data_IF_808445238594
#
_entry.id   IF_808445238594
#
_cell.length_a   1.000
_cell.length_b   1.000
_cell.length_c   1.000
_cell.angle_alpha   90.00
_cell.angle_beta   90.00
_cell.angle_gamma   90.00
#
_symmetry.space_group_name_H-M   'P 1'
#
loop_
_entity.id
_entity.type
_entity.pdbx_description
1 polymer ?
#
# COMPACT_ATOMS: atom_id res chain seq x y z
N UNK A 1 -17.04 1.37 30.01
CA UNK A 1 -15.42 1.30 29.28
C UNK A 1 -14.49 2.12 29.55
N UNK A 2 -12.99 1.48 29.37
CA UNK A 2 -12.26 2.64 29.57
C UNK A 2 -12.18 3.98 29.13
N UNK A 3 -11.72 4.41 29.56
CA UNK A 3 -11.81 6.03 28.76
C UNK A 3 -10.88 6.37 28.10
N UNK A 4 -11.05 6.61 26.80
CA UNK A 4 -10.11 6.85 25.75
C UNK A 4 -10.47 8.53 24.98
N UNK A 5 -9.43 9.23 25.70
CA UNK A 5 -9.27 10.55 25.04
C UNK A 5 -8.72 10.89 23.26
N UNK A 6 -9.15 11.77 23.28
CA UNK A 6 -9.52 12.37 21.62
C UNK A 6 -7.75 12.35 20.73
N UNK A 7 -7.23 12.54 19.64
CA UNK A 7 -6.05 12.37 18.67
C UNK A 7 -6.09 13.65 19.28
N UNK A 8 -4.41 14.35 19.14
CA UNK A 8 -4.25 15.81 18.88
C UNK A 8 -4.38 16.36 17.36
N UNK A 9 -4.47 17.68 17.52
CA UNK A 9 -5.20 18.01 16.50
C UNK A 9 -3.81 18.44 15.32
N UNK A 10 -4.26 19.06 14.32
CA UNK A 10 -3.44 19.06 13.05
C UNK A 10 -2.47 20.08 13.38
N UNK A 11 -3.06 21.18 14.67
CA UNK A 11 -2.40 22.21 14.81
C UNK A 11 -1.48 21.73 16.08
N UNK A 12 -1.93 21.15 16.78
CA UNK A 12 -0.80 20.74 17.74
C UNK A 12 0.32 20.06 17.21
N UNK A 13 0.32 19.31 16.09
CA UNK A 13 1.18 18.60 15.83
C UNK A 13 2.23 19.64 15.36
N UNK A 14 1.57 20.25 13.99
CA UNK A 14 2.51 21.70 13.10
C UNK A 14 3.06 22.18 14.98
N UNK A 15 2.48 22.71 15.78
CA UNK A 15 3.02 23.18 16.97
C UNK A 15 4.31 22.17 17.42
N UNK A 16 4.12 21.25 17.73
CA UNK A 16 5.42 20.60 18.28
C UNK A 16 6.22 19.94 17.75
N UNK A 17 6.33 20.34 16.17
CA UNK A 17 7.20 20.28 15.37
C UNK A 17 8.24 21.47 15.00
N UNK A 18 7.05 23.02 15.11
CA UNK A 18 7.90 24.37 14.78
C UNK A 18 8.78 24.12 16.19
N UNK A 19 8.26 23.99 16.97
CA UNK A 19 8.91 24.02 18.29
C UNK A 19 10.57 22.95 18.68
N UNK A 20 10.62 21.64 17.87
CA UNK A 20 11.33 21.16 18.08
C UNK A 20 12.11 20.97 16.72
N UNK A 21 14.01 20.42 17.14
CA UNK A 21 14.76 19.96 16.04
C UNK A 21 15.14 18.44 16.06
N UNK A 22 15.58 18.23 17.40
CA UNK A 22 15.74 16.75 17.55
C UNK A 22 15.01 15.79 18.47
N UNK A 23 15.08 14.52 18.59
CA UNK A 23 14.87 13.83 19.77
C UNK A 23 14.90 14.62 20.91
N UNK A 24 14.06 14.32 21.71
CA UNK A 24 13.65 14.79 23.30
C UNK A 24 14.98 14.02 24.21
N UNK A 25 15.06 12.51 23.78
CA UNK A 25 15.89 11.85 24.79
C UNK A 25 17.31 12.62 25.11
N UNK A 26 17.57 12.09 26.34
CA UNK A 26 19.14 12.71 26.71
C UNK A 26 19.78 12.44 25.55
N UNK A 27 20.97 13.26 25.32
CA UNK A 27 21.87 13.06 24.56
C UNK A 27 21.81 12.38 23.25
N UNK A 28 20.53 12.46 22.59
CA UNK A 28 20.02 11.73 21.47
C UNK A 28 19.90 13.16 20.18
N UNK A 29 20.64 12.92 19.37
CA UNK A 29 20.79 13.66 18.06
C UNK A 29 20.31 13.93 16.91
N UNK A 30 19.39 12.65 16.86
CA UNK A 30 19.06 11.86 15.72
C UNK A 30 17.82 13.23 15.18
N UNK A 31 17.27 13.35 13.85
CA UNK A 31 17.00 14.36 13.18
C UNK A 31 15.32 14.05 13.33
N UNK A 32 14.48 14.61 13.27
CA UNK A 32 13.12 14.72 13.59
C UNK A 32 12.54 13.78 12.46
N UNK A 33 12.82 14.28 11.28
CA UNK A 33 12.99 14.13 9.53
C UNK A 33 14.36 13.84 8.92
N UNK A 34 14.60 12.89 8.15
CA UNK A 34 16.23 12.44 7.58
C UNK A 34 15.75 12.83 6.15
N UNK A 35 16.48 13.45 5.62
CA UNK A 35 16.72 14.53 4.71
C UNK A 35 17.82 13.17 3.54
N UNK A 36 17.48 12.83 2.37
CA UNK A 36 18.35 12.03 1.46
C UNK A 36 18.87 13.87 0.68
N UNK A 37 20.29 13.05 1.12
CA UNK A 37 20.98 14.48 0.42
C UNK A 37 21.42 14.36 -1.44
N UNK A 38 20.26 13.38 -1.84
CA UNK A 38 20.61 13.31 -3.55
C UNK A 38 19.43 13.91 -4.54
N UNK A 39 17.88 13.12 -3.55
CA UNK A 39 16.80 13.86 -3.26
C UNK A 39 16.24 15.36 -3.30
N UNK A 40 16.97 15.59 -1.75
CA UNK A 40 16.27 16.55 -0.93
C UNK A 40 14.82 16.04 -0.32
N UNK A 41 14.18 14.38 -0.29
CA UNK A 41 13.74 14.30 -0.27
C UNK A 41 13.47 13.75 1.42
N UNK A 42 12.51 14.50 2.63
CA UNK A 42 12.42 14.44 4.06
C UNK A 42 11.75 13.25 4.13
N UNK A 43 11.96 12.36 5.06
CA UNK A 43 11.54 10.81 5.18
C UNK A 43 10.90 10.93 7.14
N UNK A 44 9.98 10.62 7.28
CA UNK A 44 9.50 10.77 8.49
C UNK A 44 10.51 10.03 9.62
N UNK A 45 11.37 10.82 11.00
CA UNK A 45 12.05 9.45 11.37
C UNK A 45 11.50 9.54 13.15
N UNK A 46 10.37 10.25 13.09
CA UNK A 46 10.30 10.61 14.83
C UNK A 46 8.94 10.30 14.85
N UNK A 47 8.32 10.19 15.83
CA UNK A 47 6.92 10.08 16.46
C UNK A 47 6.28 10.72 17.65
N UNK A 48 5.45 11.30 17.71
CA UNK A 48 4.87 11.68 18.58
C UNK A 48 4.27 11.03 20.00
N UNK A 49 4.79 10.92 20.70
CA UNK A 49 4.54 9.92 21.85
C UNK A 49 3.92 10.87 23.09
N UNK A 50 2.51 10.92 23.78
CA UNK A 50 2.21 10.82 25.14
C UNK A 50 2.89 10.69 26.24
N UNK A 51 3.04 11.70 26.89
CA UNK A 51 3.52 11.75 28.50
C UNK A 51 2.23 10.81 29.74
N UNK A 52 1.34 11.04 29.53
CA UNK A 52 0.30 10.38 30.13
C UNK A 52 -0.74 9.76 28.89
N UNK A 53 -0.67 8.61 29.21
CA UNK A 53 -1.40 7.81 27.87
C UNK A 53 -2.87 8.29 27.68
N UNK A 54 -3.18 8.06 26.59
CA UNK A 54 -4.45 8.56 26.25
C UNK A 54 -5.99 7.54 26.69
N UNK A 55 -5.41 6.06 26.60
CA UNK A 55 -6.63 5.57 27.38
C UNK A 55 -6.18 5.00 28.48
N UNK A 56 -7.58 4.51 29.61
CA UNK A 56 -7.55 4.56 31.03
C UNK A 56 -6.43 2.60 30.88
N UNK A 57 -5.74 2.61 31.72
CA UNK A 57 -4.65 1.60 31.94
C UNK A 57 -3.63 1.70 31.36
N UNK A 58 -2.85 2.65 30.18
CA UNK A 58 -2.00 2.28 29.69
C UNK A 58 -1.40 3.25 30.44
N UNK A 59 0.37 2.93 29.89
CA UNK A 59 1.41 3.85 30.42
C UNK A 59 0.75 5.45 31.01
N UNK A 60 1.31 5.50 32.52
CA UNK A 60 1.37 6.53 33.33
C UNK A 60 -0.22 7.56 32.99
N UNK A 61 -1.13 6.74 32.30
CA UNK A 61 -2.66 6.97 32.56
C UNK A 61 -2.99 8.03 33.73
N UNK A 62 -3.57 8.78 34.03
CA UNK A 62 -3.77 10.05 34.82
C UNK A 62 -5.49 10.26 34.37
N UNK A 63 -5.97 9.79 35.29
CA UNK A 63 -7.65 9.62 35.69
C UNK A 63 -8.04 10.89 35.52
N UNK A 64 -7.20 12.59 36.31
CA UNK A 64 -7.71 13.75 36.64
C UNK A 64 -7.70 14.53 34.77
N UNK A 65 -7.07 13.91 34.30
CA UNK A 65 -6.43 14.36 32.61
C UNK A 65 -8.38 14.84 32.09
N UNK A 66 -8.40 15.83 31.40
CA UNK A 66 -9.06 16.41 30.65
C UNK A 66 -8.50 15.48 29.21
N UNK A 67 -9.86 15.27 28.48
CA UNK A 67 -9.20 15.34 26.61
C UNK A 67 -8.63 16.15 26.35
N UNK A 68 -8.72 17.68 26.42
CA UNK A 68 -8.13 18.94 25.93
C UNK A 68 -6.79 18.77 26.46
N UNK A 69 -6.96 18.46 28.18
CA UNK A 69 -5.25 18.54 28.69
C UNK A 69 -4.28 17.19 27.93
N UNK A 70 -5.17 16.09 27.77
CA UNK A 70 -4.02 15.21 27.03
C UNK A 70 -3.83 15.32 25.75
N UNK A 71 -4.28 15.99 25.15
CA UNK A 71 -4.01 16.14 23.38
C UNK A 71 -3.32 17.72 23.44
N UNK A 72 -3.64 17.98 24.38
CA UNK A 72 -2.37 19.52 24.12
C UNK A 72 -0.89 19.18 24.05
N UNK A 73 -0.19 20.63 23.02
CA UNK A 73 1.18 19.83 23.65
C UNK A 73 1.64 19.25 24.56
N UNK A 74 1.17 20.07 25.75
CA UNK A 74 1.64 19.80 27.38
C UNK A 74 1.91 18.44 27.83
N UNK A 75 1.17 17.65 26.97
CA UNK A 75 1.11 16.31 27.31
C UNK A 75 1.91 15.62 26.24
N UNK A 76 2.37 16.01 24.97
CA UNK A 76 3.18 15.31 24.03
C UNK A 76 4.41 15.97 23.33
N UNK A 77 5.08 14.88 23.63
CA UNK A 77 6.58 14.54 22.88
C UNK A 77 7.40 13.98 21.84
N UNK A 78 8.01 14.49 21.43
CA UNK A 78 8.97 14.51 20.25
C UNK A 78 9.84 13.34 20.43
N UNK A 79 9.92 12.07 19.79
CA UNK A 79 11.15 11.51 19.84
C UNK A 79 11.38 10.81 18.64
N UNK A 80 12.61 10.48 18.61
CA UNK A 80 12.76 9.41 16.98
C UNK A 80 12.02 7.83 17.77
N UNK A 81 12.22 7.10 16.23
CA UNK A 81 11.01 6.35 16.22
C UNK A 81 11.76 5.32 17.64
N UNK A 82 12.69 4.46 18.01
CA UNK A 82 13.50 3.81 19.01
C UNK A 82 12.97 4.57 19.95
N UNK A 83 13.40 5.61 20.50
CA UNK A 83 13.35 6.27 21.88
C UNK A 83 11.44 6.29 22.56
N UNK A 84 10.61 6.74 21.32
CA UNK A 84 9.36 6.41 21.08
C UNK A 84 8.74 5.02 21.71
N UNK A 85 9.58 4.06 21.23
CA UNK A 85 8.91 2.94 21.62
C UNK A 85 9.89 2.26 23.05
N UNK A 86 10.45 2.89 23.28
CA UNK A 86 11.37 2.49 24.31
C UNK A 86 10.62 2.97 25.77
N UNK A 87 9.85 4.39 25.35
CA UNK A 87 9.34 5.16 26.72
C UNK A 87 7.77 4.19 26.63
N UNK A 88 7.40 3.58 25.99
CA UNK A 88 6.08 2.93 26.66
C UNK A 88 6.29 1.18 26.34
N UNK A 89 7.27 1.10 26.51
CA UNK A 89 7.54 -0.43 27.00
C UNK A 89 7.20 -0.71 28.35
N UNK A 90 6.14 -1.59 28.54
CA UNK A 90 5.81 -1.78 29.75
C UNK A 90 6.94 -2.46 30.89
N UNK A 91 7.86 -3.19 30.38
CA UNK A 91 9.26 -3.27 31.26
C UNK A 91 9.62 -1.87 31.90
N UNK A 92 9.51 -0.83 31.28
CA UNK A 92 10.42 0.21 31.25
C UNK A 92 9.94 1.32 31.64
N UNK A 93 8.31 1.45 31.83
CA UNK A 93 7.41 2.34 32.11
C UNK A 93 8.39 3.03 33.58
N UNK A 94 8.39 2.32 34.59
CA UNK A 94 8.78 2.77 35.95
C UNK A 94 9.91 3.91 36.15
N UNK A 95 10.78 2.93 34.90
CA UNK A 95 12.08 4.20 34.56
C UNK A 95 11.56 5.60 33.71
N UNK A 96 10.35 5.41 32.90
CA UNK A 96 9.97 6.92 32.26
C UNK A 96 8.88 7.23 33.24
N UNK A 97 9.10 7.57 34.39
CA UNK A 97 7.75 8.60 34.75
C UNK A 97 7.99 9.69 34.17
N UNK A 98 6.16 10.71 34.44
CA UNK A 98 5.46 11.24 34.32
C UNK A 98 6.83 12.92 34.37
N UNK A 99 7.10 13.25 35.36
CA UNK A 99 8.58 13.85 35.75
C UNK A 99 9.50 13.84 34.42
N UNK A 100 9.85 13.07 34.97
CA UNK A 100 10.78 12.33 33.89
C UNK A 100 10.67 12.91 32.12
N UNK A 101 9.55 12.77 31.81
CA UNK A 101 9.00 12.86 30.50
C UNK A 101 8.77 14.40 30.14
N UNK A 102 8.30 14.49 31.09
CA UNK A 102 7.74 16.51 31.53
C UNK A 102 9.39 16.81 30.93
N UNK A 103 10.58 16.86 32.27
CA UNK A 103 11.97 17.46 32.43
C UNK A 103 12.54 17.01 30.83
N UNK A 104 12.51 15.60 30.17
CA UNK A 104 12.95 15.63 28.22
C UNK A 104 12.09 16.40 27.67
N UNK A 105 10.93 16.76 27.86
CA UNK A 105 10.23 17.48 27.00
C UNK A 105 10.66 19.36 27.09
N UNK A 106 11.00 20.06 28.26
CA UNK A 106 11.22 21.40 29.07
C UNK A 106 12.83 21.37 28.59
N UNK A 107 13.77 20.15 28.56
CA UNK A 107 14.83 20.48 27.32
C UNK A 107 14.99 20.20 26.18
N UNK A 108 13.73 19.41 25.37
CA UNK A 108 13.66 19.52 23.93
C UNK A 108 13.59 21.19 23.71
N UNK A 109 12.50 22.29 24.21
CA UNK A 109 12.15 23.47 24.38
C UNK A 109 13.19 23.93 24.21
N UNK A 110 13.73 24.26 24.89
CA UNK A 110 15.43 24.70 25.99
C UNK A 110 16.31 24.37 24.62
N UNK A 111 16.54 23.52 24.14
CA UNK A 111 17.45 23.22 22.44
C UNK A 111 16.84 24.04 21.23
N UNK A 112 15.44 24.14 21.46
CA UNK A 112 15.04 24.78 20.13
C UNK A 112 14.71 26.20 20.65
N UNK A 113 15.07 26.88 21.83
CA UNK A 113 15.48 28.15 21.87
C UNK A 113 16.51 28.83 21.63
N UNK A 114 17.65 27.87 21.75
CA UNK A 114 18.76 28.34 21.61
C UNK A 114 19.29 27.95 20.00
N UNK A 115 18.91 27.29 19.44
CA UNK A 115 19.18 26.76 17.89
C UNK A 115 17.87 27.67 17.41
N UNK A 116 16.52 28.28 16.98
CA UNK A 116 16.04 28.85 16.81
C UNK A 116 15.33 27.83 15.34
N UNK A 117 15.35 26.82 15.41
CA UNK A 117 15.81 25.91 14.10
C UNK A 117 14.39 24.84 14.53
N UNK A 118 13.10 25.00 13.72
CA UNK A 118 12.11 23.89 14.28
C UNK A 118 11.92 23.18 12.69
N UNK A 119 11.11 22.63 12.35
CA UNK A 119 10.33 21.94 11.06
C UNK A 119 9.14 22.90 11.08
N UNK A 120 8.78 23.47 9.84
CA UNK A 120 7.59 23.56 8.82
C UNK A 120 7.36 22.30 7.93
N UNK A 121 6.15 22.12 8.59
CA UNK A 121 5.28 20.83 8.17
C UNK A 121 4.33 21.61 7.20
N UNK A 122 3.99 20.76 5.86
CA UNK A 122 3.00 20.44 4.95
C UNK A 122 1.84 20.44 5.52
N UNK A 123 0.75 19.72 5.25
CA UNK A 123 -0.41 19.44 5.37
C UNK A 123 -0.52 17.82 5.35
N UNK A 124 0.44 17.63 4.01
CA UNK A 124 0.77 16.08 3.92
C UNK A 124 1.99 15.70 4.71
N UNK A 125 2.54 16.42 5.60
CA UNK A 125 3.63 15.81 6.87
C UNK A 125 2.95 15.67 7.53
N UNK A 126 1.52 16.78 8.37
CA UNK A 126 1.25 16.14 9.41
C UNK A 126 -0.08 15.28 9.32
N UNK A 127 -0.20 15.43 7.93
CA UNK A 127 -1.07 13.67 7.82
C UNK A 127 -0.03 12.26 7.84
N UNK A 128 1.17 12.58 7.26
CA UNK A 128 2.11 11.19 7.70
C UNK A 128 2.40 11.10 9.00
N UNK A 129 3.00 11.92 9.77
CA UNK A 129 3.20 12.24 11.57
C UNK A 129 1.86 11.75 11.83
N UNK A 130 1.16 11.77 11.84
CA UNK A 130 -0.43 11.17 12.80
C UNK A 130 -0.65 9.87 12.64
N UNK A 131 -0.59 9.89 11.12
CA UNK A 131 -0.69 8.41 10.48
C UNK A 131 0.73 7.17 11.41
N UNK A 132 1.78 8.31 11.11
CA UNK A 132 2.98 7.36 11.81
C UNK A 132 2.73 6.87 13.56
N UNK A 133 2.89 7.86 13.79
CA UNK A 133 2.40 8.55 15.55
C UNK A 133 1.07 7.69 16.32
N UNK A 134 -0.02 7.13 15.24
CA UNK A 134 -1.21 7.42 16.07
C UNK A 134 -2.38 5.80 15.14
N UNK A 135 -1.72 6.08 13.66
CA UNK A 135 -2.36 4.84 13.15
C UNK A 135 -2.07 3.75 14.22
N UNK A 136 -3.52 2.80 14.14
CA UNK A 136 -2.93 1.38 14.84
C UNK A 136 -2.23 0.50 14.09
N UNK A 137 -0.97 1.00 14.35
CA UNK A 137 -0.10 -0.25 14.98
C UNK A 137 -0.71 -1.13 15.50
N UNK A 138 -0.95 -2.74 15.52
CA UNK A 138 -0.82 -3.21 15.86
C UNK A 138 -1.23 -2.90 17.47
N UNK A 139 -2.10 -2.65 18.30
CA UNK A 139 -2.71 -2.39 19.90
C UNK A 139 -2.31 -3.66 20.40
N UNK A 140 -0.91 -4.60 20.73
CA UNK A 140 -1.07 -5.62 21.66
C UNK A 140 -2.10 -5.20 22.98
N UNK A 141 -3.75 -5.01 23.00
CA UNK A 141 -4.57 -5.03 24.21
C UNK A 141 -4.08 -6.31 25.03
N UNK A 142 -3.86 -5.69 26.27
CA UNK A 142 -3.97 -7.31 26.67
C UNK A 142 -4.65 -8.04 27.09
N UNK A 143 -4.01 -9.39 26.71
CA UNK A 143 -4.93 -10.08 26.05
C UNK A 143 -4.40 -11.26 25.42
N UNK A 144 -4.58 -12.52 25.31
CA UNK A 144 -3.70 -13.88 24.17
C UNK A 144 -5.02 -13.94 23.04
N UNK A 145 -5.37 -12.55 22.54
CA UNK A 145 -6.19 -12.98 21.57
C UNK A 145 -5.36 -11.86 20.41
N UNK A 146 -5.51 -12.56 19.60
CA UNK A 146 -4.83 -12.11 18.37
C UNK A 146 -6.24 -12.03 17.18
N UNK A 147 -5.50 -10.51 16.13
CA UNK A 147 -6.59 -10.21 15.35
C UNK A 147 -5.44 -10.20 13.82
N UNK A 148 -6.29 -10.68 12.83
CA UNK A 148 -5.63 -11.21 11.71
C UNK A 148 -6.41 -10.61 10.67
N UNK A 149 -6.07 -9.25 9.70
CA UNK A 149 -6.53 -9.42 8.58
C UNK A 149 -5.71 -8.30 8.02
N UNK A 150 -5.79 -8.23 6.27
CA UNK A 150 -4.81 -7.57 5.22
C UNK A 150 -4.87 -5.86 5.23
N UNK A 151 -4.76 -5.07 4.65
CA UNK A 151 -4.99 -3.58 4.16
C UNK A 151 -5.72 -3.72 3.10
N UNK A 152 -7.21 -2.85 3.09
CA UNK A 152 -7.47 -2.85 1.89
C UNK A 152 -8.97 -1.88 2.00
N UNK A 153 -9.37 -1.08 2.66
CA UNK A 153 -10.62 -0.04 2.11
C UNK A 153 -11.62 0.44 3.39
N UNK A 154 -12.78 1.01 3.21
CA UNK A 154 -13.17 2.04 4.25
C UNK A 154 -13.81 1.06 5.45
N UNK A 155 -14.27 -0.06 5.56
CA UNK A 155 -14.11 -1.11 6.67
C UNK A 155 -13.79 -2.49 6.63
N UNK A 156 -13.63 -3.08 7.86
CA UNK A 156 -12.75 -4.49 8.10
C UNK A 156 -13.51 -5.33 7.16
N UNK A 157 -13.07 -6.09 6.26
CA UNK A 157 -13.41 -7.14 5.18
C UNK A 157 -14.68 -6.58 4.18
N UNK A 158 -14.68 -5.57 4.52
CA UNK A 158 -15.71 -4.76 2.75
C UNK A 158 -15.40 -4.96 1.72
N UNK A 159 -16.41 -5.81 0.63
CA UNK A 159 -16.06 -5.31 -0.35
C UNK A 159 -15.54 -3.73 -1.14
N UNK A 160 -14.83 -3.76 -2.00
CA UNK A 160 -14.26 -2.23 -2.72
C UNK A 160 -15.80 -1.95 -3.40
N UNK A 161 -15.77 -0.54 -3.24
CA UNK A 161 -17.31 -0.16 -4.26
C UNK A 161 -17.13 -0.78 -6.00
N UNK A 162 -18.04 -0.63 -6.55
CA UNK A 162 -18.04 -0.76 -7.93
C UNK A 162 -18.26 0.52 -8.60
N UNK A 163 -17.12 0.74 -9.71
CA UNK A 163 -16.99 1.86 -10.54
C UNK A 163 -18.44 2.44 -10.77
N UNK A 164 -18.56 3.94 -10.64
CA UNK A 164 -19.45 4.60 -11.17
C UNK A 164 -19.02 4.36 -13.07
N UNK A 165 -20.57 4.52 -13.64
CA UNK A 165 -20.43 4.46 -14.94
C UNK A 165 -21.53 5.55 -15.75
N UNK A 166 -20.89 6.35 -16.18
CA UNK A 166 -22.12 8.06 -16.98
C UNK A 166 -21.80 7.72 -17.70
N UNK A 167 -22.96 8.01 -18.98
CA UNK A 167 -23.59 7.60 -20.49
C UNK A 167 -24.82 7.03 -20.69
N UNK A 168 -24.98 7.52 -22.10
CA UNK A 168 -26.49 6.39 -22.97
C UNK A 168 -25.98 4.61 -22.35
N UNK A 169 -26.91 4.30 -21.73
CA UNK A 169 -26.75 2.58 -21.70
C UNK A 169 -25.47 2.13 -20.59
N UNK A 170 -25.04 3.18 -20.43
CA UNK A 170 -24.01 3.22 -19.34
C UNK A 170 -24.41 1.96 -17.82
N UNK A 171 -23.31 1.20 -17.50
CA UNK A 171 -23.82 0.09 -16.72
C UNK A 171 -22.58 0.19 -15.50
N UNK A 172 -23.01 0.74 -14.14
CA UNK A 172 -21.84 0.95 -13.15
C UNK A 172 -21.49 -0.97 -12.55
N UNK A 173 -20.31 -0.89 -12.60
CA UNK A 173 -19.49 -1.43 -12.05
C UNK A 173 -20.01 -2.42 -11.11
N UNK A 174 -19.90 -3.58 -10.58
CA UNK A 174 -20.38 -4.27 -9.85
C UNK A 174 -19.39 -3.71 -8.25
N UNK A 175 -20.13 -4.01 -6.67
CA UNK A 175 -19.25 -4.13 -5.87
C UNK A 175 -18.27 -5.07 -5.56
N UNK A 176 -17.47 -5.40 -5.28
CA UNK A 176 -16.55 -6.74 -5.09
C UNK A 176 -17.54 -7.07 -3.27
N UNK A 177 -17.77 -8.16 -3.44
CA UNK A 177 -18.10 -8.95 -2.01
C UNK A 177 -17.39 -8.97 -0.64
N UNK A 178 -17.41 -8.38 0.24
CA UNK A 178 -16.94 -8.52 1.82
C UNK A 178 -16.28 -9.85 2.28
N UNK A 179 -14.88 -9.89 2.47
CA UNK A 179 -14.70 -11.06 3.24
C UNK A 179 -15.22 -10.97 4.49
N UNK A 180 -14.93 -12.91 4.56
CA UNK A 180 -15.92 -13.55 5.92
C UNK A 180 -15.14 -12.97 6.95
N UNK A 181 -15.45 -12.84 8.08
CA UNK A 181 -15.13 -12.64 9.47
C UNK A 181 -15.21 -14.12 10.15
N UNK A 182 -14.26 -15.01 10.77
CA UNK A 182 -14.29 -16.29 11.24
C UNK A 182 -13.66 -16.22 12.91
N UNK A 183 -13.95 -16.61 13.84
CA UNK A 183 -13.22 -17.33 15.08
C UNK A 183 -12.80 -18.68 14.49
N UNK A 184 -11.29 -18.48 15.30
CA UNK A 184 -10.51 -19.65 14.89
C UNK A 184 -11.12 -21.12 15.66
N UNK A 185 -11.82 -21.62 16.19
CA UNK A 185 -12.03 -23.07 17.24
C UNK A 185 -11.43 -23.79 17.23
N UNK A 186 -9.93 -24.25 16.01
CA UNK A 186 -9.03 -25.13 16.08
C UNK A 186 -7.92 -25.01 17.32
N UNK A 187 -7.22 -26.25 17.57
CA UNK A 187 -7.13 -26.82 18.43
C UNK A 187 -5.91 -25.11 19.18
N UNK A 188 -5.95 -25.53 20.61
CA UNK A 188 -5.26 -24.69 21.45
C UNK A 188 -6.23 -23.21 21.67
N UNK A 189 -7.52 -23.21 20.86
CA UNK A 189 -8.26 -22.12 21.61
C UNK A 189 -9.19 -21.98 22.48
N UNK A 190 -9.26 -20.98 23.34
CA UNK A 190 -10.23 -21.18 24.48
C UNK A 190 -11.58 -20.16 24.02
N UNK A 191 -12.74 -20.61 24.74
CA UNK A 191 -14.02 -19.96 24.51
C UNK A 191 -13.65 -18.41 24.36
N UNK A 192 -13.80 -17.62 23.24
CA UNK A 192 -13.66 -15.96 23.40
C UNK A 192 -14.61 -16.02 24.79
N UNK A 193 -14.41 -14.66 25.62
CA UNK A 193 -15.92 -14.62 26.36
C UNK A 193 -16.97 -13.72 25.87
N UNK A 194 -17.82 -14.50 25.94
CA UNK A 194 -19.58 -13.93 25.18
C UNK A 194 -19.59 -13.02 25.16
N UNK A 195 -19.19 -11.91 26.14
CA UNK A 195 -19.17 -10.45 26.29
C UNK A 195 -18.99 -9.53 25.75
N UNK A 196 -17.66 -9.97 24.48
CA UNK A 196 -17.25 -8.85 23.65
C UNK A 196 -17.96 -9.18 22.47
N UNK A 197 -19.03 -9.51 21.97
CA UNK A 197 -19.98 -9.33 20.94
C UNK A 197 -20.98 -8.69 21.59
N UNK A 198 -20.88 -7.40 22.17
CA UNK A 198 -22.14 -6.11 22.07
C UNK A 198 -21.65 -5.16 20.86
N UNK A 199 -22.35 -5.79 19.87
CA UNK A 199 -22.03 -4.47 18.38
C UNK A 199 -21.17 -3.58 18.56
N UNK A 200 -20.32 -3.83 17.78
CA UNK A 200 -19.84 -2.12 17.49
C UNK A 200 -20.48 -1.73 16.35
N UNK A 201 -21.31 -1.08 17.75
CA UNK A 201 -22.56 0.14 16.97
C UNK A 201 -21.40 0.86 15.78
N UNK A 202 -21.73 1.49 14.40
CA UNK A 202 -21.26 1.84 13.92
C UNK A 202 -21.75 3.74 14.06
N UNK A 203 -21.33 3.54 15.18
CA UNK A 203 -21.59 5.15 15.45
C UNK A 203 -20.21 5.93 16.14
N UNK A 204 -18.88 5.19 16.09
CA UNK A 204 -17.78 5.50 16.20
C UNK A 204 -16.42 4.90 14.78
N UNK A 205 -17.00 5.11 13.80
CA UNK A 205 -16.52 4.58 12.49
C UNK A 205 -16.78 6.10 11.97
N UNK A 206 -15.67 7.03 11.70
CA UNK A 206 -15.31 8.19 11.34
C UNK A 206 -14.78 7.69 9.70
N UNK A 207 -16.15 7.64 8.76
CA UNK A 207 -15.31 7.42 7.00
C UNK A 207 -14.33 8.67 7.06
N UNK A 208 -13.79 9.76 7.75
CA UNK A 208 -13.42 11.10 7.47
C UNK A 208 -11.69 11.02 7.60
N UNK A 209 -11.91 9.96 8.62
CA UNK A 209 -9.95 9.98 9.43
C UNK A 209 -9.31 8.59 9.07
N UNK A 210 -10.09 7.53 8.69
CA UNK A 210 -9.31 6.05 8.38
C UNK A 210 -9.43 6.04 6.75
N UNK A 211 -8.11 6.18 6.16
CA UNK A 211 -8.05 6.19 4.66
C UNK A 211 -7.72 4.77 4.31
N UNK A 212 -7.63 3.50 5.15
CA UNK A 212 -7.43 2.34 5.02
C UNK A 212 -7.87 1.51 6.17
N UNK A 213 -8.92 0.28 5.99
CA UNK A 213 -9.14 -0.22 7.05
C UNK A 213 -8.44 -1.76 6.57
N UNK A 214 -7.94 -2.47 7.88
CA UNK A 214 -7.72 -3.80 7.60
C UNK A 214 -8.46 -4.78 6.85
N UNK A 215 -8.06 -5.34 5.55
CA UNK A 215 -8.96 -6.81 5.04
C UNK A 215 -10.21 -6.14 4.17
N UNK A 216 -10.13 -4.64 3.73
CA UNK A 216 -11.28 -4.65 2.57
C UNK A 216 -10.55 -4.74 1.35
N UNK A 217 -12.00 -4.36 0.19
CA UNK A 217 -11.60 -4.67 -1.29
C UNK A 217 -11.34 -3.08 -1.91
N UNK A 218 -10.46 -3.41 -2.77
CA UNK A 218 -10.07 -1.88 -3.90
C UNK A 218 -11.65 -1.82 -4.72
N UNK A 219 -11.73 -0.23 -4.63
CA UNK A 219 -12.70 0.35 -5.52
C UNK A 219 -12.27 -0.04 -6.73
N UNK A 220 -13.80 0.09 -7.46
CA UNK A 220 -13.35 -0.07 -9.00
C UNK A 220 -13.25 1.30 -9.77
N UNK A 221 -12.56 0.93 -11.16
CA UNK A 221 -13.04 2.20 -11.46
C UNK A 221 -14.01 2.95 -12.47
N UNK A 222 -14.16 4.15 -12.42
CA UNK A 222 -14.96 5.06 -12.87
C UNK A 222 -14.67 4.85 -14.48
N UNK A 223 -16.10 4.88 -15.09
CA UNK A 223 -16.12 4.85 -16.57
C UNK A 223 -17.03 5.88 -16.81
N UNK A 224 -16.49 6.72 -18.31
CA UNK A 224 -17.68 7.52 -18.76
C UNK A 224 -17.73 7.46 -20.31
N UNK A 225 -19.04 7.80 -20.95
CA UNK A 225 -19.03 7.51 -22.20
C UNK A 225 -20.48 6.45 -22.62
N UNK A 226 -21.20 6.33 -23.70
CA UNK A 226 -21.86 5.43 -23.95
C UNK A 226 -21.61 4.07 -24.38
N UNK A 227 -22.32 3.04 -23.34
CA UNK A 227 -22.26 1.94 -23.45
C UNK A 227 -21.27 1.52 -22.41
N UNK A 228 -20.40 2.65 -21.63
CA UNK A 228 -19.64 2.29 -20.82
C UNK A 228 -19.75 1.72 -19.51
N UNK A 229 -19.15 0.70 -19.16
CA UNK A 229 -19.45 -0.27 -17.97
C UNK A 229 -17.68 0.03 -16.77
N UNK A 230 -18.75 0.59 -15.83
CA UNK A 230 -17.32 0.62 -14.79
C UNK A 230 -17.12 -0.80 -14.04
N UNK A 231 -15.91 -0.25 -13.34
CA UNK A 231 -14.84 -1.35 -13.01
C UNK A 231 -15.38 -2.20 -12.34
N UNK A 232 -15.04 -3.11 -11.50
CA UNK A 232 -15.73 -4.31 -10.72
C UNK A 232 -14.81 -3.84 -9.38
N UNK A 233 -15.47 -3.67 -8.47
CA UNK A 233 -14.36 -3.42 -6.84
C UNK A 233 -13.94 -4.98 -6.50
N UNK A 234 -12.84 -4.86 -5.81
CA UNK A 234 -12.31 -6.04 -5.40
C UNK A 234 -13.11 -6.45 -3.89
N UNK A 235 -12.70 -7.67 -3.72
CA UNK A 235 -13.17 -8.03 -2.62
C UNK A 235 -12.70 -7.73 -1.36
N UNK A 236 -13.10 -7.54 -0.23
CA UNK A 236 -12.17 -7.63 1.06
C UNK A 236 -11.71 -9.08 1.08
N UNK A 237 -10.58 -9.16 2.18
CA UNK A 237 -9.54 -9.94 2.74
C UNK A 237 -10.86 -10.71 3.98
N UNK A 238 -10.36 -12.33 4.19
CA UNK A 238 -11.04 -12.33 5.42
C UNK A 238 -10.31 -12.00 7.02
N UNK A 239 -11.40 -12.20 7.51
CA UNK A 239 -10.46 -11.68 9.31
C UNK A 239 -10.89 -12.92 9.98
N UNK A 240 -9.67 -13.16 10.79
CA UNK A 240 -9.77 -14.34 11.84
C UNK A 240 -9.22 -13.66 12.76
N UNK A 241 -10.28 -14.18 14.56
CA UNK A 241 -9.95 -13.79 15.36
C UNK A 241 -9.86 -14.70 16.25
N UNK A 242 -8.65 -15.39 17.35
CA UNK A 242 -8.64 -16.24 18.44
C UNK A 242 -8.20 -16.38 19.36
N UNK A 243 -8.17 -16.73 20.49
CA UNK A 243 -7.69 -16.16 21.94
C UNK A 243 -7.02 -18.15 22.25
N UNK A 244 -6.27 -18.09 22.40
CA UNK A 244 -4.93 -19.39 22.28
C UNK A 244 -4.75 -19.27 24.12
N UNK A 245 -4.70 -20.61 24.44
CA UNK A 245 -3.90 -20.86 25.63
C UNK A 245 -2.84 -21.12 25.52
N UNK A 246 -2.06 -20.52 25.70
CA UNK A 246 -0.17 -20.63 25.87
C UNK A 246 0.14 -21.35 26.86
N UNK A 247 -0.16 -21.89 27.84
CA UNK A 247 0.11 -22.95 29.05
C UNK A 247 -0.19 -24.04 28.34
N UNK A 248 -1.19 -24.81 27.34
CA UNK A 248 -1.33 -25.63 26.76
C UNK A 248 -0.67 -25.97 25.31
N UNK A 249 -0.24 -24.94 25.17
CA UNK A 249 0.89 -24.50 24.07
C UNK A 249 2.55 -25.15 24.14
N UNK A 250 2.71 -24.58 25.37
CA UNK A 250 3.67 -24.87 25.86
C UNK A 250 4.31 -26.65 26.52
N UNK A 251 3.05 -26.94 26.56
CA UNK A 251 2.85 -28.36 27.54
C UNK A 251 3.41 -29.02 26.01
N UNK A 252 2.89 -28.60 24.52
CA UNK A 252 3.08 -29.60 23.68
C UNK A 252 4.29 -29.01 23.06
N UNK A 253 5.24 -28.39 23.34
CA UNK A 253 6.90 -27.83 23.21
C UNK A 253 6.33 -26.13 22.29
N UNK A 254 5.55 -25.32 22.38
CA UNK A 254 5.59 -24.07 21.81
C UNK A 254 6.83 -23.50 22.39
N UNK A 255 7.93 -23.17 21.58
CA UNK A 255 8.95 -22.10 21.77
C UNK A 255 8.92 -21.14 22.67
N UNK A 256 7.87 -20.39 22.31
CA UNK A 256 7.77 -18.95 22.59
C UNK A 256 8.01 -18.15 21.18
N UNK A 257 8.04 -18.61 20.16
CA UNK A 257 8.12 -17.70 19.01
C UNK A 257 7.40 -18.23 18.01
N UNK A 258 6.62 -16.94 17.61
CA UNK A 258 5.41 -16.56 16.51
C UNK A 258 6.04 -15.89 15.55
N UNK A 259 5.94 -16.52 13.98
CA UNK A 259 5.90 -16.25 12.63
C UNK A 259 4.97 -15.68 12.62
N UNK A 260 4.88 -13.96 11.98
CA UNK A 260 3.84 -13.39 11.71
C UNK A 260 4.27 -12.97 10.13
N UNK A 261 3.67 -13.46 8.95
CA UNK A 261 3.80 -12.92 7.95
C UNK A 261 2.74 -11.98 7.24
N UNK A 262 2.47 -10.98 7.00
CA UNK A 262 1.70 -9.74 7.13
C UNK A 262 1.53 -9.79 5.37
N UNK A 263 0.06 -9.84 5.43
CA UNK A 263 -0.11 -9.99 3.93
C UNK A 263 -0.04 -8.14 3.00
N UNK A 264 0.64 -7.91 2.03
CA UNK A 264 0.38 -7.14 1.52
C UNK A 264 -1.11 -6.82 0.77
N UNK A 265 -1.86 -5.79 0.76
CA UNK A 265 -2.86 -4.90 0.20
C UNK A 265 -2.49 -4.77 -1.70
N UNK A 266 -3.28 -5.12 -2.18
CA UNK A 266 -3.18 -5.48 -3.93
C UNK A 266 -3.42 -4.03 -4.59
N UNK A 267 -3.08 -3.21 -3.94
CA UNK A 267 -3.20 -1.62 -3.86
C UNK A 267 -1.87 -1.36 -5.31
N UNK A 268 -1.83 -1.12 -6.56
CA UNK A 268 -0.83 -0.53 -7.54
C UNK A 268 -0.03 0.78 -6.97
N UNK A 269 1.52 0.37 -6.67
CA UNK A 269 2.17 1.40 -6.32
C UNK A 269 3.35 2.17 -7.54
N UNK A 270 3.17 1.12 -8.70
CA UNK A 270 4.06 1.69 -9.95
C UNK A 270 3.08 2.31 -10.86
N UNK A 271 3.97 2.71 -11.73
CA UNK A 271 3.15 3.22 -13.16
C UNK A 271 2.71 2.12 -13.86
N UNK A 272 1.19 2.36 -14.21
CA UNK A 272 0.72 1.36 -14.99
C UNK A 272 0.44 0.07 -14.55
N UNK A 273 0.98 -0.10 -13.09
CA UNK A 273 0.41 -1.46 -12.47
C UNK A 273 -0.88 -2.00 -12.62
N UNK A 274 -0.94 -2.73 -12.46
CA UNK A 274 -2.43 -3.36 -12.27
C UNK A 274 -2.78 -3.88 -10.68
N UNK A 275 -4.04 -3.51 -10.10
CA UNK A 275 -4.38 -3.65 -8.81
C UNK A 275 -3.82 -5.60 -8.61
N UNK A 276 -3.24 -6.03 -7.69
CA UNK A 276 -3.00 -7.50 -7.41
C UNK A 276 -4.45 -8.08 -6.24
N UNK A 277 -4.29 -9.03 -6.60
CA UNK A 277 -4.93 -9.98 -4.57
C UNK A 277 -4.15 -9.56 -4.06
N UNK A 278 -5.02 -9.56 -2.82
CA UNK A 278 -4.48 -9.15 -1.32
C UNK A 278 -3.85 -10.70 -1.05
N UNK A 279 -2.66 -10.30 -0.40
CA UNK A 279 -1.72 -11.46 0.34
C UNK A 279 -2.40 -12.07 1.36
N UNK A 280 -1.59 -13.43 1.93
CA UNK A 280 -2.50 -14.28 3.18
C UNK A 280 -1.99 -13.67 4.38
N UNK A 281 -2.50 -12.82 5.59
CA UNK A 281 -1.72 -12.68 6.64
C UNK A 281 -1.81 -14.22 7.64
N UNK A 282 -0.57 -14.70 7.93
CA UNK A 282 -0.49 -15.95 8.41
C UNK A 282 0.38 -15.64 9.83
N UNK A 283 -0.19 -16.06 11.03
CA UNK A 283 0.51 -16.65 12.28
C UNK A 283 0.93 -17.98 12.26
N UNK A 284 1.82 -18.32 12.62
CA UNK A 284 3.09 -19.64 12.99
C UNK A 284 3.37 -19.47 14.23
N UNK A 285 2.46 -20.68 14.89
CA UNK A 285 3.62 -20.89 16.33
C UNK A 285 4.12 -21.75 15.98
N UNK A 286 5.47 -21.74 16.29
CA UNK A 286 6.93 -22.57 16.35
C UNK A 286 7.10 -23.57 17.54
N UNK A 287 7.40 -24.77 17.31
CA UNK A 287 7.93 -25.89 18.03
C UNK A 287 9.65 -25.24 18.21
N UNK A 288 10.25 -25.68 19.71
CA UNK A 288 11.66 -24.89 20.07
C UNK A 288 12.40 -26.23 18.91
N UNK A 289 12.21 -26.68 18.16
CA UNK A 289 12.71 -27.86 17.23
C UNK A 289 12.73 -26.94 15.97
N UNK A 290 12.17 -25.98 15.67
CA UNK A 290 11.72 -24.96 14.51
C UNK A 290 10.52 -26.03 13.58
N UNK A 291 9.95 -27.07 13.82
CA UNK A 291 8.47 -27.47 13.28
C UNK A 291 7.54 -26.78 13.85
N UNK A 292 6.21 -27.03 12.98
CA UNK A 292 5.25 -26.14 12.84
C UNK A 292 4.46 -26.71 14.08
N UNK A 293 3.82 -25.48 14.99
CA UNK A 293 2.74 -26.61 16.21
C UNK A 293 1.51 -26.14 15.93
N UNK A 294 1.16 -24.46 15.00
CA UNK A 294 0.07 -24.14 14.45
C UNK A 294 0.20 -22.98 13.73
N UNK A 295 -0.46 -23.14 12.49
CA UNK A 295 -0.93 -21.91 11.46
C UNK A 295 -2.59 -21.62 11.51
N UNK A 296 -2.35 -20.30 11.69
CA UNK A 296 -3.83 -19.36 11.59
C UNK A 296 -3.84 -18.55 9.97
N UNK A 297 -4.28 -18.89 9.40
CA UNK A 297 -4.46 -17.78 8.16
C UNK A 297 -5.67 -17.13 8.18
N UNK A 298 -5.74 -15.95 7.81
CA UNK A 298 -6.38 -15.33 6.87
C UNK A 298 -6.25 -14.72 5.40
N UNK A 299 -7.13 -15.01 4.53
CA UNK A 299 -6.99 -15.13 3.49
C UNK A 299 -6.85 -13.67 2.40
N UNK A 300 -6.23 -13.20 1.86
CA UNK A 300 -6.46 -11.99 1.23
C UNK A 300 -7.39 -12.03 0.33
N UNK A 301 -8.19 -10.21 -0.15
CA UNK A 301 -8.78 -10.36 -1.01
C UNK A 301 -9.02 -10.12 -2.29
N UNK A 302 -9.63 -10.32 -3.26
CA UNK A 302 -9.80 -10.46 -4.51
C UNK A 302 -8.96 -9.02 -5.23
N UNK A 303 -8.25 -9.16 -6.31
CA UNK A 303 -7.61 -8.10 -6.63
C UNK A 303 -9.25 -7.03 -7.66
N UNK A 304 -9.53 -5.49 -7.23
CA UNK A 304 -10.15 -5.02 -8.44
C UNK A 304 -9.81 -5.05 -9.95
N UNK A 305 -11.05 -5.45 -10.68
CA UNK A 305 -10.63 -5.60 -11.92
C UNK A 305 -10.82 -4.43 -12.48
N UNK A 306 -9.62 -3.65 -13.25
CA UNK A 306 -10.00 -2.07 -13.53
C UNK A 306 -11.13 -2.68 -15.07
N UNK A 307 -12.33 -2.22 -15.70
CA UNK A 307 -12.68 -1.89 -16.79
C UNK A 307 -11.93 -1.71 -17.73
N UNK A 308 -12.26 -2.26 -18.69
CA UNK A 308 -11.64 -1.84 -19.86
C UNK A 308 -12.16 -0.73 -21.08
N UNK A 309 -13.11 -0.42 -20.10
CA UNK A 309 -14.10 1.16 -20.20
C UNK A 309 -13.83 2.04 -19.61
N UNK A 310 -13.01 2.17 -18.50
CA UNK A 310 -12.61 2.99 -17.87
C UNK A 310 -11.11 4.20 -18.93
N UNK A 311 -10.56 2.85 -19.98
CA UNK A 311 -9.76 3.39 -20.96
C UNK A 311 -10.21 4.19 -21.88
N UNK A 312 -11.56 3.81 -22.04
CA UNK A 312 -12.35 3.91 -23.70
C UNK A 312 -13.44 5.51 -23.11
N UNK A 313 -12.71 6.73 -22.15
CA UNK A 313 -13.72 7.75 -22.07
C UNK A 313 -12.94 8.72 -23.09
N UNK A 314 -13.85 8.88 -23.92
CA UNK A 314 -13.66 9.80 -25.29
C UNK A 314 -12.72 9.00 -26.32
N UNK A 315 -12.41 8.01 -26.28
CA UNK A 315 -11.57 7.20 -26.85
C UNK A 315 -11.81 6.20 -27.75
N UNK A 316 -11.66 5.61 -28.98
CA UNK A 316 -12.29 4.47 -29.91
C UNK A 316 -11.20 3.39 -29.74
N UNK A 317 -11.75 2.05 -29.85
CA UNK A 317 -10.71 1.31 -29.80
C UNK A 317 -11.09 0.67 -31.30
N UNK A 318 -9.68 0.50 -32.31
CA UNK A 318 -10.26 0.14 -34.06
C UNK A 318 -10.41 -1.29 -33.99
N UNK A 319 -11.55 -1.87 -34.42
CA UNK A 319 -11.70 -2.62 -34.37
C UNK A 319 -10.75 -3.77 -35.77
N UNK A 320 -10.79 -5.28 -35.70
CA UNK A 320 -9.94 -5.42 -36.85
C UNK A 320 -10.05 -5.08 -38.32
N UNK A 321 -11.44 -4.71 -38.87
CA UNK A 321 -11.28 -4.42 -40.31
C UNK A 321 -11.05 -2.99 -39.97
N UNK A 322 -11.05 -2.37 -39.35
CA UNK A 322 -10.52 -0.63 -39.47
C UNK A 322 -9.06 -1.23 -39.40
N UNK A 323 -8.31 -1.81 -38.62
CA UNK A 323 -6.66 -1.70 -38.37
C UNK A 323 -6.18 -2.68 -39.97
N UNK A 324 -7.21 -3.67 -40.61
CA UNK A 324 -6.28 -3.78 -41.36
C UNK A 324 -6.61 -2.84 -43.12
N UNK A 325 -7.98 -1.82 -42.95
CA UNK A 325 -8.24 -1.27 -43.86
C UNK A 325 -7.15 0.33 -43.71
N UNK A 326 -6.69 0.46 -42.90
CA UNK A 326 -5.80 1.54 -42.40
C UNK A 326 -4.18 1.16 -42.39
N UNK A 327 -3.81 0.05 -42.33
CA UNK A 327 -2.64 -0.69 -42.52
C UNK A 327 -1.86 -0.26 -41.69
N UNK A 328 -2.73 -0.62 -40.50
CA UNK A 328 -1.99 0.14 -38.65
C UNK A 328 -1.19 -1.17 -38.76
N UNK A 329 -0.01 -0.65 -38.33
CA UNK A 329 1.19 -1.74 -37.83
C UNK A 329 1.85 -1.59 -36.57
N UNK A 330 2.23 -1.98 -35.62
CA UNK A 330 3.19 -1.61 -34.44
C UNK A 330 4.69 -2.04 -35.82
N UNK A 331 5.73 -1.15 -35.85
CA UNK A 331 6.82 -1.37 -36.64
C UNK A 331 8.30 -1.87 -35.33
N UNK A 332 7.57 -1.02 -34.31
CA UNK A 332 8.84 -1.32 -33.08
C UNK A 332 8.04 -1.71 -32.12
N UNK A 333 8.73 -2.76 -31.27
CA UNK A 333 8.46 -3.11 -29.85
C UNK A 333 9.35 -3.40 -28.88
N UNK A 334 10.07 -2.50 -28.19
CA UNK A 334 11.25 -3.01 -27.53
C UNK A 334 11.49 -2.50 -26.09
N UNK A 335 11.77 -3.30 -25.11
CA UNK A 335 11.89 -2.82 -24.51
C UNK A 335 13.72 -2.13 -23.90
N UNK A 336 13.98 -0.71 -22.61
CA UNK A 336 15.02 -0.29 -22.86
C UNK A 336 15.20 0.29 -21.40
N UNK A 337 16.77 -0.05 -20.87
CA UNK A 337 17.15 0.01 -19.34
C UNK A 337 16.79 1.87 -18.93
N UNK A 338 17.25 2.39 -20.05
CA UNK A 338 17.14 3.86 -20.03
C UNK A 338 16.67 4.35 -21.33
N UNK A 339 15.72 5.34 -21.89
CA UNK A 339 15.46 6.42 -22.57
C UNK A 339 15.16 7.70 -22.08
N UNK A 340 15.38 8.64 -23.16
CA UNK A 340 15.21 9.93 -23.49
C UNK A 340 14.72 10.44 -24.75
N UNK A 341 13.43 10.87 -24.65
CA UNK A 341 12.95 11.86 -25.58
C UNK A 341 13.47 12.59 -26.14
N UNK A 342 14.35 13.51 -27.02
CA UNK A 342 14.54 15.14 -27.45
C UNK A 342 14.52 14.79 -28.86
N UNK A 343 13.81 16.23 -29.39
CA UNK A 343 13.54 16.43 -30.46
C UNK A 343 12.67 15.57 -31.38
N UNK A 344 12.00 14.62 -30.82
CA UNK A 344 11.62 13.99 -31.55
C UNK A 344 12.70 12.34 -32.37
N UNK A 345 13.22 12.37 -31.85
CA UNK A 345 14.46 11.15 -31.61
C UNK A 345 14.26 10.58 -30.10
N UNK A 346 14.38 9.15 -30.19
CA UNK A 346 14.78 8.13 -29.04
C UNK A 346 16.00 8.25 -28.71
N UNK A 347 16.75 8.73 -27.53
CA UNK A 347 18.23 8.25 -27.00
C UNK A 347 18.03 7.18 -25.96
N UNK A 348 18.53 5.85 -26.16
CA UNK A 348 18.28 5.37 -25.94
C UNK A 348 19.21 3.96 -25.57
N UNK A 349 19.45 3.68 -23.90
CA UNK A 349 20.75 2.91 -23.21
C UNK A 349 20.05 1.47 -23.18
N UNK A 350 20.95 0.48 -23.54
CA UNK A 350 20.33 -1.21 -23.29
C UNK A 350 19.15 -1.24 -23.68
N UNK A 351 19.22 -1.63 -24.61
CA UNK A 351 18.11 -2.22 -25.21
C UNK A 351 18.01 -3.61 -25.92
N UNK A 352 16.40 -4.31 -26.01
CA UNK A 352 16.23 -5.28 -26.95
C UNK A 352 17.06 -6.78 -26.32
N UNK A 353 17.21 -6.66 -24.83
CA UNK A 353 17.35 -7.81 -24.04
C UNK A 353 16.71 -8.40 -23.85
N UNK A 354 17.19 -9.74 -24.12
CA UNK A 354 16.19 -11.20 -23.94
C UNK A 354 15.74 -12.02 -22.90
N UNK A 355 16.95 -11.47 -21.51
CA UNK A 355 17.15 -11.61 -20.10
C UNK A 355 17.20 -9.90 -18.99
N UNK A 356 16.44 -10.81 -17.70
CA UNK A 356 16.39 -9.19 -16.56
C UNK A 356 16.81 -10.12 -15.55
N UNK A 357 18.09 -10.03 -14.78
CA UNK A 357 18.56 -10.51 -13.72
C UNK A 357 18.61 -9.61 -12.45
N UNK A 358 17.18 -9.62 -11.91
CA UNK A 358 17.02 -8.59 -10.65
C UNK A 358 17.90 -9.26 -9.68
N UNK A 359 18.04 -8.32 -8.66
CA UNK A 359 19.35 -8.41 -7.16
C UNK A 359 18.37 -10.10 -6.33
N UNK A 360 16.86 -9.67 -6.38
CA UNK A 360 16.54 -10.71 -5.50
C UNK A 360 15.00 -11.06 -6.35
N UNK A 361 14.02 -11.98 -5.89
CA UNK A 361 12.83 -11.83 -6.39
C UNK A 361 12.86 -12.48 -4.72
N UNK A 362 11.08 -11.81 -4.18
CA UNK A 362 10.76 -10.69 -5.13
C UNK A 362 11.31 -9.26 -5.03
N UNK A 363 10.93 -8.31 -6.41
CA UNK A 363 11.24 -6.91 -6.60
C UNK A 363 10.40 -6.48 -7.17
N UNK A 364 9.82 -5.07 -6.73
CA UNK A 364 9.28 -3.75 -7.69
C UNK A 364 10.56 -3.81 -8.66
N UNK A 365 10.06 -3.42 -9.84
CA UNK A 365 10.96 -2.67 -11.16
C UNK A 365 9.53 -2.14 -11.84
N UNK A 366 10.52 -1.29 -12.96
CA UNK A 366 9.77 -0.48 -13.99
C UNK A 366 10.35 -1.39 -15.40
N UNK A 367 9.75 -1.81 -16.51
CA UNK A 367 10.26 -1.54 -17.70
C UNK A 367 9.52 -0.32 -18.68
N UNK A 368 10.85 0.19 -19.03
CA UNK A 368 10.32 1.28 -20.12
C UNK A 368 10.43 0.58 -21.16
N UNK A 369 9.24 0.68 -22.12
CA UNK A 369 8.82 0.18 -23.83
C UNK A 369 8.49 0.93 -24.56
N UNK A 370 9.59 0.95 -25.52
CA UNK A 370 9.52 2.06 -26.54
C UNK A 370 7.98 0.83 -27.89
N UNK A 371 7.42 1.94 -27.84
CA UNK A 371 6.71 1.48 -29.60
C UNK A 371 6.39 2.47 -30.44
N UNK A 372 6.11 1.64 -31.51
CA UNK A 372 6.46 2.54 -32.69
C UNK A 372 5.28 2.07 -33.87
N UNK A 373 4.45 2.69 -34.14
CA UNK A 373 3.51 2.40 -35.44
C UNK A 373 3.22 3.06 -36.70
N UNK A 374 2.57 2.89 -37.10
CA UNK A 374 2.96 2.96 -38.92
C UNK A 374 1.14 2.57 -39.38
N UNK A 375 0.48 3.59 -40.37
CA UNK A 375 -0.76 3.82 -40.17
C UNK A 375 -1.27 4.86 -41.31
N UNK A 376 -2.29 4.35 -42.70
CA UNK A 376 -2.23 5.19 -43.30
C UNK A 376 -2.92 6.31 -42.90
N UNK A 377 -4.07 6.40 -42.13
CA UNK A 377 -5.33 7.25 -41.82
C UNK A 377 -5.52 6.69 -40.18
N UNK A 378 -6.56 7.42 -39.23
CA UNK A 378 -6.90 7.51 -38.12
C UNK A 378 -8.46 7.86 -38.15
N UNK A 379 -9.23 7.29 -37.50
CA UNK A 379 -10.72 8.21 -37.15
C UNK A 379 -10.28 8.99 -36.52
N UNK A 380 -11.10 10.35 -37.70
CA UNK A 380 -11.09 11.78 -38.01
C UNK A 380 -11.22 12.65 -36.70
N UNK A 381 -12.31 12.17 -35.66
CA UNK A 381 -13.11 12.62 -35.02
C UNK A 381 -13.18 12.39 -33.35
N UNK A 382 -12.62 11.25 -33.21
CA UNK A 382 -12.52 10.10 -31.91
C UNK A 382 -10.97 9.94 -31.89
N UNK A 383 -10.61 10.45 -30.78
CA UNK A 383 -9.14 9.79 -30.62
C UNK A 383 -8.70 8.06 -30.47
N UNK A 384 -7.72 7.60 -30.86
CA UNK A 384 -7.99 6.26 -30.99
C UNK A 384 -7.24 5.25 -29.61
N UNK A 385 -7.52 4.24 -29.59
CA UNK A 385 -6.80 3.86 -27.98
C UNK A 385 -6.38 2.01 -28.28
N UNK A 386 -5.06 1.33 -28.32
CA UNK A 386 -5.10 0.05 -28.00
C UNK A 386 -4.12 0.13 -26.85
N UNK A 387 -3.74 -1.04 -26.91
CA UNK A 387 -2.95 -1.32 -25.39
C UNK A 387 -1.68 -2.12 -25.36
N UNK A 388 -1.05 -1.52 -24.30
CA UNK A 388 0.42 -2.17 -24.09
C UNK A 388 0.18 -2.20 -23.01
N UNK A 389 0.68 -3.82 -22.46
CA UNK A 389 0.73 -4.59 -21.30
C UNK A 389 1.56 -5.69 -21.44
N UNK A 390 2.01 -6.11 -19.72
CA UNK A 390 2.70 -6.87 -19.37
C UNK A 390 2.60 -7.91 -19.00
N UNK A 391 2.81 -9.48 -19.11
CA UNK A 391 2.11 -10.80 -18.29
C UNK A 391 3.24 -11.19 -17.82
N UNK A 392 3.21 -12.17 -16.87
CA UNK A 392 3.73 -13.03 -15.89
C UNK A 392 4.08 -14.39 -16.70
N UNK A 393 4.89 -15.11 -16.47
CA UNK A 393 4.96 -16.14 -16.70
C UNK A 393 3.63 -17.01 -16.40
N UNK A 394 2.77 -17.13 -15.49
CA UNK A 394 1.27 -17.41 -15.68
C UNK A 394 0.56 -17.62 -16.79
N UNK A 395 0.72 -16.15 -17.22
CA UNK A 395 0.41 -15.94 -18.04
C UNK A 395 -1.34 -14.51 -17.39
N UNK A 396 -0.63 -13.88 -16.56
CA UNK A 396 -1.54 -13.22 -15.61
C UNK A 396 -1.21 -11.39 -15.87
N UNK A 397 -1.81 -10.84 -16.31
CA UNK A 397 -1.60 -9.25 -16.62
C UNK A 397 -1.49 -8.67 -15.39
N UNK A 398 -0.07 -8.09 -15.57
CA UNK A 398 0.73 -7.54 -14.32
C UNK A 398 0.32 -6.01 -14.53
N UNK A 399 0.79 -5.26 -15.69
CA UNK A 399 0.29 -3.66 -15.94
C UNK A 399 -0.17 -3.84 -17.15
N UNK A 400 -0.98 -2.59 -17.21
CA UNK A 400 -1.33 -2.27 -19.02
C UNK A 400 -1.12 -0.52 -18.57
N UNK A 401 -1.02 0.20 -20.29
CA UNK A 401 -1.03 1.20 -20.47
C UNK A 401 -1.56 1.68 -21.89
N UNK A 402 -2.93 2.75 -21.90
CA UNK A 402 -3.13 2.98 -23.11
C UNK A 402 -2.29 3.64 -23.90
N UNK A 403 -2.00 3.25 -25.16
CA UNK A 403 -1.44 4.08 -25.81
C UNK A 403 -2.29 5.02 -26.90
N UNK A 404 -2.32 6.34 -27.26
CA UNK A 404 -3.29 7.08 -27.39
C UNK A 404 -3.31 8.01 -28.69
N UNK A 405 -3.81 7.87 -29.45
CA UNK A 405 -3.70 8.10 -30.77
C UNK A 405 -4.35 9.75 -31.50
N UNK A 406 -3.82 10.53 -30.70
CA UNK A 406 -5.18 11.91 -30.71
C UNK A 406 -4.84 12.68 -32.27
N UNK A 407 -5.92 12.40 -33.12
CA UNK A 407 -5.63 12.42 -34.94
C UNK A 407 -4.87 14.18 -35.12
N UNK A 408 -5.03 14.98 -34.11
CA UNK A 408 -4.30 15.96 -33.90
C UNK A 408 -2.75 16.04 -34.29
N UNK A 409 -2.55 15.34 -33.29
CA UNK A 409 -0.85 14.61 -32.81
C UNK A 409 -0.28 14.18 -34.25
N UNK A 410 -1.10 12.91 -34.64
CA UNK A 410 -0.58 11.93 -35.48
C UNK A 410 -0.81 11.81 -36.90
N UNK A 411 -0.58 13.23 -37.32
CA UNK A 411 -0.67 13.69 -38.89
C UNK A 411 -0.07 12.98 -39.85
N UNK A 412 1.07 12.15 -39.69
CA UNK A 412 1.76 11.69 -40.55
C UNK A 412 1.66 10.17 -40.58
N UNK A 413 0.83 9.77 -40.02
CA UNK A 413 0.43 8.34 -40.07
C UNK A 413 1.70 7.51 -39.55
N UNK A 414 2.27 7.96 -38.19
CA UNK A 414 3.14 7.46 -37.76
C UNK A 414 3.15 8.09 -36.43
N UNK A 415 2.91 7.11 -35.01
CA UNK A 415 3.14 7.42 -33.77
C UNK A 415 4.05 6.84 -32.67
N UNK A 416 4.87 7.62 -31.69
CA UNK A 416 6.14 6.92 -31.00
C UNK A 416 5.73 6.92 -29.70
N UNK A 417 5.85 6.05 -28.79
CA UNK A 417 4.96 5.86 -27.31
C UNK A 417 6.47 5.33 -26.73
N UNK A 418 7.10 6.02 -25.63
CA UNK A 418 7.65 5.95 -24.66
C UNK A 418 6.88 5.21 -23.13
N UNK A 419 7.01 4.29 -22.72
CA UNK A 419 5.62 4.01 -21.52
C UNK A 419 6.28 3.04 -20.77
N UNK A 420 6.84 3.45 -19.15
CA UNK A 420 7.07 2.95 -18.26
C UNK A 420 5.83 1.56 -18.06
N UNK A 421 6.46 0.74 -17.48
CA UNK A 421 5.27 -0.72 -17.23
C UNK A 421 5.82 -0.97 -16.00
N UNK A 422 5.12 -0.99 -14.66
CA UNK A 422 5.49 -1.31 -12.93
C UNK A 422 5.08 -2.26 -13.19
N UNK A 423 6.00 -3.06 -12.16
CA UNK A 423 5.48 -4.62 -11.61
C UNK A 423 6.13 -5.12 -10.64
N UNK A 424 5.55 -5.76 -9.77
CA UNK A 424 6.35 -6.67 -9.03
C UNK A 424 6.80 -7.63 -9.62
N UNK A 425 7.82 -8.49 -9.66
CA UNK A 425 8.68 -9.93 -10.22
C UNK A 425 8.63 -10.22 -9.02
N UNK A 426 7.56 -11.22 -8.76
CA UNK A 426 7.40 -12.41 -8.00
C UNK A 426 7.78 -14.02 -8.49
N UNK A 427 8.00 -14.26 -10.20
CA UNK A 427 8.12 -15.17 -10.62
C UNK A 427 9.52 -15.05 -11.45
N UNK A 428 10.44 -16.08 -11.57
CA UNK A 428 11.02 -16.47 -12.21
C UNK A 428 10.85 -17.20 -13.70
N UNK A 429 11.16 -16.81 -14.72
CA UNK A 429 10.32 -17.42 -16.26
C UNK A 429 10.64 -16.22 -17.50
N UNK A 430 9.39 -17.03 -18.23
CA UNK A 430 9.16 -16.30 -19.41
C UNK A 430 8.06 -15.45 -19.12
N UNK A 431 8.50 -13.80 -19.10
CA UNK A 431 7.69 -12.86 -18.91
C UNK A 431 7.50 -12.39 -20.76
N UNK A 432 6.31 -11.83 -20.78
CA UNK A 432 5.72 -10.94 -22.51
C UNK A 432 5.57 -9.68 -22.39
N UNK A 433 5.91 -9.04 -23.38
CA UNK A 433 5.01 -7.09 -23.25
C UNK A 433 4.17 -7.58 -24.37
N UNK A 434 2.94 -7.01 -24.56
CA UNK A 434 1.85 -7.48 -25.67
C UNK A 434 1.30 -5.47 -26.00
N UNK A 435 1.31 -5.34 -27.29
CA UNK A 435 0.51 -4.29 -27.71
C UNK A 435 -0.56 -5.46 -28.10
N UNK A 436 -1.64 -4.80 -27.92
CA UNK A 436 -2.98 -5.20 -28.59
C UNK A 436 -4.15 -4.36 -28.17
N UNK A 437 -5.05 -4.96 -28.99
CA UNK A 437 -6.74 -4.67 -28.65
C UNK A 437 -7.53 -5.52 -28.56
N UNK A 438 -8.88 -5.61 -28.22
CA UNK A 438 -9.71 -6.47 -27.87
C UNK A 438 -10.07 -7.63 -28.85
N UNK A 439 -9.78 -7.30 -30.19
CA UNK A 439 -9.76 -7.94 -31.06
C UNK A 439 -8.69 -8.39 -31.68
N UNK A 440 -7.54 -8.50 -30.93
CA UNK A 440 -6.55 -9.05 -31.62
C UNK A 440 -5.39 -8.77 -30.87
N UNK A 441 -4.20 -9.46 -30.76
CA UNK A 441 -2.94 -8.99 -30.24
C UNK A 441 -2.56 -8.71 -32.12
N UNK A 442 -1.48 -6.93 -31.35
CA UNK A 442 -0.85 -6.43 -32.88
C UNK A 442 0.73 -7.23 -32.92
N UNK A 443 1.57 -7.01 -31.93
CA UNK A 443 2.66 -7.37 -31.77
C UNK A 443 3.11 -8.07 -30.14
N UNK A 444 4.04 -8.83 -29.93
CA UNK A 444 4.27 -9.12 -28.80
C UNK A 444 6.04 -9.41 -28.71
N UNK A 445 6.91 -9.20 -27.36
CA UNK A 445 8.37 -9.73 -27.47
C UNK A 445 8.21 -10.30 -26.10
N UNK A 446 9.37 -11.36 -25.83
CA UNK A 446 8.93 -12.34 -24.62
C UNK A 446 10.82 -12.05 -24.02
N UNK A 447 10.26 -12.26 -22.90
CA UNK A 447 11.99 -12.24 -22.00
C UNK A 447 11.84 -13.01 -20.85
N UNK A 448 13.29 -13.45 -20.27
CA UNK A 448 13.73 -14.23 -19.58
C UNK A 448 13.77 -13.68 -18.40
N UNK A 449 13.19 -13.81 -16.96
CA UNK A 449 13.52 -13.08 -15.87
C UNK A 449 14.37 -14.21 -15.10
N UNK A 450 15.58 -14.34 -14.51
CA UNK A 450 16.36 -15.10 -13.82
C UNK A 450 16.47 -14.70 -12.65
N UNK A 451 16.47 -15.91 -11.85
CA UNK A 451 16.61 -15.75 -10.20
C UNK A 451 17.88 -16.28 -10.00
N UNK A 452 18.91 -15.20 -9.54
CA UNK A 452 20.30 -15.58 -9.35
C UNK A 452 20.88 -15.64 -7.89
N UNK A 453 19.50 -15.76 -7.24
CA UNK A 453 20.17 -15.69 -6.03
C UNK A 453 20.17 -17.66 -5.13
N UNK A 454 19.25 -17.57 -6.26
CA UNK A 454 19.57 -19.53 -5.87
C UNK A 454 20.28 -20.04 -6.75
N UNK A 455 22.04 -20.83 -6.47
CA UNK A 455 22.92 -21.28 -7.29
C UNK A 455 21.96 -22.56 -7.76
N UNK A 456 22.43 -22.42 -8.99
CA UNK A 456 21.89 -23.39 -10.11
C UNK A 456 22.89 -24.82 -10.07
N UNK A 457 21.51 -25.41 -9.97
CA UNK A 457 22.14 -26.75 -9.57
C UNK A 457 23.32 -27.06 -10.36
N UNK A 458 24.40 -27.51 -10.21
CA UNK A 458 25.70 -27.98 -11.33
C UNK A 458 25.00 -29.32 -11.46
N UNK A 459 24.41 -29.85 -12.62
CA UNK A 459 24.36 -30.84 -13.28
C UNK A 459 25.43 -31.65 -13.49
#
# INVERSE_FOLDING_TARGET
MPIVHPLPTPSTIKYLYAHAFSCAFDGCKRPLYTMDPQTGRRTLASRVAHICARSEGGPRWNPSQSSEQNRSEENLILMCTEHAAAIDDPALVGAYTTERLIALKRAQLDKFDQIRQGWVLTDKMVEETMQQSFSAAYEFGHGNTFHLGGQGGLAPSAGGGGGGAIGKNARAGKGGDGGSVRVDDSGYTVPTPSTHFEDIKLSEWDPDTSSVTPGAGGGGAGAIGDDAIGGDGGNGGNQVIGTYDIEAMRRDGFSGQIEIVIGKGGRPLLPNQLPKAGEDTILRFMKKDGSLLKEVRAEGGLSATPSLAAYLDGWSEPQRDHLRATRFRVTSLMMASALEMHAGNFYVLGADWRFFDPPCIPVDTIFNVIVSCRFDSLLKDVPTVIFLSLFDPAGRETSRAPLIFDPAQCIHGMAHFAVPLGTTLELAGEWQVRVWTRSQILSYIEFKVRDRSIPEASN
#
